data_IF_795911408763
#
_entry.id   IF_795911408763
#
_cell.length_a   1.000
_cell.length_b   1.000
_cell.length_c   1.000
_cell.angle_alpha   90.00
_cell.angle_beta   90.00
_cell.angle_gamma   90.00
#
_symmetry.space_group_name_H-M   'P 1'
#
loop_
_entity.id
_entity.type
_entity.pdbx_description
1 polymer ?
#
# COMPACT_ATOMS: atom_id res chain seq x y z
N UNK A 1 35.56 -5.54 -0.01
CA UNK A 1 35.65 -4.20 -0.62
C UNK A 1 34.60 -4.03 -1.41
N UNK A 2 33.19 -3.98 -1.10
CA UNK A 2 32.34 -3.31 -1.81
C UNK A 2 31.98 -2.00 -2.30
N UNK A 3 32.39 -1.81 -3.88
CA UNK A 3 32.49 -0.38 -4.02
C UNK A 3 31.08 0.75 -4.27
N UNK A 4 31.02 1.38 -3.04
CA UNK A 4 29.83 2.25 -3.16
C UNK A 4 29.98 3.65 -4.09
N UNK A 5 30.44 2.84 -5.31
CA UNK A 5 30.82 3.95 -6.22
C UNK A 5 30.03 4.17 -7.41
N UNK A 6 28.52 4.02 -7.58
CA UNK A 6 27.44 4.29 -8.26
C UNK A 6 26.08 5.30 -7.76
N UNK A 7 26.51 5.81 -6.18
CA UNK A 7 25.94 7.44 -5.75
C UNK A 7 26.15 8.50 -6.85
N UNK A 8 26.13 8.45 -8.06
CA UNK A 8 26.30 9.90 -8.44
C UNK A 8 25.06 9.91 -9.09
N UNK A 9 23.97 10.95 -8.98
CA UNK A 9 23.17 11.06 -9.72
C UNK A 9 21.61 10.89 -9.29
N UNK A 10 21.57 11.25 -7.53
CA UNK A 10 20.34 11.01 -7.21
C UNK A 10 19.11 12.11 -7.51
N UNK A 11 18.39 11.90 -8.49
CA UNK A 11 17.15 12.08 -8.67
C UNK A 11 16.16 11.19 -8.00
N UNK A 12 16.27 10.82 -6.75
CA UNK A 12 15.34 9.41 -6.48
C UNK A 12 14.16 10.18 -5.97
N UNK A 13 13.30 9.45 -6.85
CA UNK A 13 12.55 9.79 -6.57
C UNK A 13 11.29 9.40 -5.80
N UNK A 14 10.77 9.75 -4.69
CA UNK A 14 10.30 9.00 -3.72
C UNK A 14 8.86 9.24 -4.01
N UNK A 15 7.97 8.64 -3.13
CA UNK A 15 6.53 8.86 -2.85
C UNK A 15 5.72 9.66 -1.88
N UNK A 16 5.49 10.54 -1.86
CA UNK A 16 4.31 11.22 -0.42
C UNK A 16 3.18 10.62 -0.24
N UNK A 17 2.62 9.78 1.00
CA UNK A 17 2.30 9.41 1.04
C UNK A 17 0.94 10.11 1.86
N UNK A 18 -0.34 10.26 1.61
CA UNK A 18 -1.16 11.28 1.89
C UNK A 18 -2.65 10.31 2.60
N UNK A 19 -2.84 10.20 3.86
CA UNK A 19 -3.68 9.71 4.69
C UNK A 19 -3.63 8.08 5.08
N UNK A 20 -3.98 8.04 6.00
CA UNK A 20 -3.92 6.31 6.09
C UNK A 20 -5.54 5.49 6.50
N UNK A 21 -5.49 4.62 5.46
CA UNK A 21 -6.51 4.19 5.81
C UNK A 21 -6.54 2.66 7.07
N UNK A 22 -7.26 2.85 7.94
CA UNK A 22 -7.26 1.56 8.97
C UNK A 22 -8.48 0.41 8.95
N UNK A 23 -7.81 -0.58 8.84
CA UNK A 23 -9.26 -1.19 8.86
C UNK A 23 -9.03 -2.51 10.12
N UNK A 24 -9.85 -3.09 10.91
CA UNK A 24 -9.40 -3.62 11.91
C UNK A 24 -9.91 -5.45 11.98
N UNK A 25 -9.00 -5.97 12.06
CA UNK A 25 -8.94 -7.56 11.71
C UNK A 25 -10.11 -8.27 12.12
N UNK A 26 -10.58 -9.07 10.84
CA UNK A 26 -11.28 -9.49 11.08
C UNK A 26 -10.89 -11.33 11.76
N UNK A 27 -11.50 -11.65 12.82
CA UNK A 27 -11.65 -13.09 13.27
C UNK A 27 -12.57 -14.18 12.86
N UNK A 28 -11.40 -14.73 11.63
CA UNK A 28 -11.80 -15.64 11.40
C UNK A 28 -12.03 -16.75 11.64
N UNK A 29 -12.79 -18.01 11.93
CA UNK A 29 -12.45 -18.73 12.69
C UNK A 29 -11.60 -19.83 12.02
N UNK A 30 -10.69 -20.08 11.69
CA UNK A 30 -9.83 -20.64 11.31
C UNK A 30 -7.91 -20.30 10.98
N UNK A 31 -7.43 -20.83 11.94
CA UNK A 31 -6.12 -20.80 12.07
C UNK A 31 -5.12 -19.88 11.80
N UNK A 32 -5.56 -18.37 11.17
CA UNK A 32 -4.50 -17.25 11.25
C UNK A 32 -5.48 -16.43 11.44
N UNK A 33 -5.03 -14.92 12.46
CA UNK A 33 -5.48 -14.00 12.31
C UNK A 33 -5.10 -13.20 11.46
N UNK A 34 -6.15 -12.97 10.24
CA UNK A 34 -5.57 -11.54 9.84
C UNK A 34 -5.49 -10.23 10.06
N UNK A 35 -4.39 -9.84 9.41
CA UNK A 35 -3.40 -8.77 10.64
C UNK A 35 -4.55 -7.55 10.50
N UNK A 36 -4.54 -6.66 11.09
CA UNK A 36 -5.14 -5.47 10.94
C UNK A 36 -4.56 -4.72 9.68
N UNK A 37 -5.23 -3.81 8.69
CA UNK A 37 -4.75 -3.23 7.34
C UNK A 37 -4.12 -1.68 7.83
N UNK A 38 -3.18 -1.25 7.62
CA UNK A 38 -2.84 0.11 8.01
C UNK A 38 -1.93 0.75 6.64
N UNK A 39 -2.68 1.27 5.92
CA UNK A 39 -1.64 2.07 4.61
C UNK A 39 -2.39 3.16 4.06
N UNK A 40 -1.34 3.92 3.34
CA UNK A 40 -1.36 5.08 2.58
C UNK A 40 -2.34 4.99 1.70
N UNK A 41 -3.48 6.17 1.67
CA UNK A 41 -4.42 6.31 0.49
C UNK A 41 -4.36 6.97 -0.24
N UNK A 42 -3.45 7.80 -0.41
CA UNK A 42 -2.57 8.31 -1.78
C UNK A 42 -1.71 8.66 -1.77
N UNK A 43 -0.77 8.14 -2.67
CA UNK A 43 0.75 8.21 -3.27
C UNK A 43 1.06 9.10 -4.46
N UNK A 44 1.76 10.48 -4.04
CA UNK A 44 2.55 11.39 -5.24
C UNK A 44 3.52 11.09 -5.45
N UNK A 45 4.36 10.81 -6.50
CA UNK A 45 5.35 10.92 -6.76
C UNK A 45 6.65 12.06 -6.39
N UNK A 46 7.34 12.73 -5.60
CA UNK A 46 8.13 13.30 -5.50
C UNK A 46 9.77 13.69 -5.08
N UNK A 47 10.62 14.93 -5.97
CA UNK A 47 11.70 14.20 -5.92
C UNK A 47 12.68 14.89 -4.64
N UNK A 48 13.43 14.31 -4.42
CA UNK A 48 14.48 14.40 -3.27
C UNK A 48 15.73 15.09 -3.62
N UNK A 49 16.12 16.37 -3.93
CA UNK A 49 17.43 16.93 -4.02
C UNK A 49 18.21 17.45 -3.33
N UNK A 50 19.53 17.33 -2.86
CA UNK A 50 20.21 17.17 -1.57
C UNK A 50 20.98 19.15 -2.10
N UNK A 51 20.32 20.15 -0.98
CA UNK A 51 20.61 21.26 -0.73
C UNK A 51 22.05 21.88 -0.72
N UNK A 52 22.72 20.90 0.03
CA UNK A 52 24.33 20.97 0.06
C UNK A 52 25.45 19.57 -0.23
N UNK A 53 26.57 20.12 -0.52
CA UNK A 53 27.42 18.69 -0.97
C UNK A 53 27.88 17.99 0.24
N UNK A 54 27.23 18.38 1.63
CA UNK A 54 27.41 17.76 2.90
C UNK A 54 26.09 16.20 2.91
N UNK A 55 24.99 16.49 1.87
CA UNK A 55 24.15 16.06 1.55
C UNK A 55 23.38 15.78 3.06
N UNK A 56 23.50 16.78 4.14
CA UNK A 56 22.33 16.73 5.07
C UNK A 56 21.10 17.24 5.27
N UNK A 57 21.04 18.15 3.90
CA UNK A 57 19.78 19.63 3.89
C UNK A 57 19.68 18.52 2.37
N UNK A 58 17.88 18.34 2.47
CA UNK A 58 17.15 18.29 1.53
C UNK A 58 15.76 19.15 1.03
N UNK A 59 15.35 19.00 -0.01
CA UNK A 59 14.72 19.81 -1.18
C UNK A 59 13.58 18.16 -1.61
N UNK A 60 12.57 18.38 -0.83
CA UNK A 60 11.41 17.36 -1.48
C UNK A 60 10.21 18.56 -2.32
N UNK A 61 10.18 17.98 -3.49
CA UNK A 61 9.41 18.74 -4.60
C UNK A 61 7.87 17.74 -5.12
N UNK A 62 6.73 17.91 -4.76
CA UNK A 62 6.41 16.87 -5.13
C UNK A 62 6.10 16.82 -6.78
N UNK A 63 6.15 16.14 -7.22
CA UNK A 63 6.10 15.92 -8.73
C UNK A 63 5.21 14.47 -9.30
N UNK A 64 4.37 15.04 -10.56
CA UNK A 64 3.17 14.28 -10.99
C UNK A 64 2.11 14.24 -10.17
N UNK A 65 0.90 13.22 -10.69
CA UNK A 65 -0.18 13.51 -10.69
C UNK A 65 -0.32 12.65 -8.87
N UNK A 66 -0.77 12.89 -7.96
CA UNK A 66 -1.34 11.73 -7.10
C UNK A 66 -1.85 10.78 -7.00
N UNK A 67 -1.62 9.63 -7.24
CA UNK A 67 -2.66 8.29 -7.14
C UNK A 67 -3.01 7.69 -6.80
N UNK A 68 -4.16 7.41 -6.16
CA UNK A 68 -4.83 6.02 -4.97
C UNK A 68 -3.65 4.96 -5.05
N UNK A 69 -3.48 4.59 -3.84
CA UNK A 69 -2.27 3.77 -3.38
C UNK A 69 -3.06 2.31 -4.19
N UNK A 70 -2.54 1.55 -5.04
CA UNK A 70 -3.26 0.05 -5.39
C UNK A 70 -2.75 -0.99 -4.58
N UNK A 71 -2.28 -1.03 -3.78
CA UNK A 71 -1.79 -1.58 -2.83
C UNK A 71 -2.91 -2.14 -1.68
N UNK A 72 -3.52 -1.33 -1.51
CA UNK A 72 -4.13 -1.30 -0.30
C UNK A 72 -5.54 -1.24 -0.89
N UNK A 73 -6.50 -1.32 -2.50
CA UNK A 73 -7.32 -2.04 -2.57
C UNK A 73 -7.24 -3.40 -3.11
N UNK A 74 -6.16 -3.75 -3.37
CA UNK A 74 -5.91 -4.87 -3.37
C UNK A 74 -5.95 -5.66 -2.00
N UNK A 75 -5.34 -5.06 -1.28
CA UNK A 75 -5.57 -5.77 0.23
C UNK A 75 -7.06 -5.75 0.77
N UNK A 76 -7.55 -4.92 0.25
CA UNK A 76 -8.80 -4.78 0.45
C UNK A 76 -9.46 -6.23 0.38
N UNK A 77 -9.61 -6.73 -1.45
CA UNK A 77 -10.18 -7.27 -1.56
C UNK A 77 -9.92 -8.50 -1.60
N UNK A 78 -8.25 -8.89 -1.57
CA UNK A 78 -7.92 -10.70 -1.41
C UNK A 78 -7.66 -10.90 0.17
N UNK A 79 -7.14 -9.93 0.93
CA UNK A 79 -6.47 -10.23 2.02
C UNK A 79 -8.09 -9.61 3.10
N UNK A 80 -8.75 -9.19 2.99
CA UNK A 80 -10.17 -8.49 3.82
C UNK A 80 -11.38 -9.18 3.42
N UNK A 81 -11.27 -9.69 1.76
CA UNK A 81 -12.59 -10.15 1.58
C UNK A 81 -14.08 -9.17 1.14
N UNK A 82 -13.01 -7.98 1.16
CA UNK A 82 -14.18 -6.88 0.88
C UNK A 82 -13.99 -7.31 -0.96
N UNK A 83 -15.84 -7.62 -1.50
CA UNK A 83 -16.15 -7.62 -2.71
C UNK A 83 -15.92 -6.34 -3.68
N UNK A 84 -14.42 -6.09 -4.20
CA UNK A 84 -14.19 -4.83 -5.06
C UNK A 84 -13.79 -5.21 -6.78
N UNK A 85 -14.45 -3.97 -7.48
CA UNK A 85 -13.50 -4.21 -8.42
C UNK A 85 -12.59 -3.66 -8.61
N UNK A 86 -11.60 -4.20 -8.13
CA UNK A 86 -10.40 -3.57 -8.02
C UNK A 86 -9.77 -2.07 -9.14
N UNK A 87 -9.99 -2.74 -10.32
CA UNK A 87 -9.76 -1.76 -11.96
C UNK A 87 -10.57 -0.72 -12.06
N UNK A 88 -11.62 -1.24 -11.86
CA UNK A 88 -13.12 0.17 -11.65
C UNK A 88 -13.16 0.86 -11.03
N UNK A 89 -12.68 0.40 -9.77
CA UNK A 89 -12.47 1.58 -7.92
C UNK A 89 -11.43 2.27 -8.41
N UNK A 90 -10.07 1.68 -8.81
CA UNK A 90 -8.87 2.36 -9.02
C UNK A 90 -9.01 3.78 -10.43
N UNK A 91 -9.65 3.68 -11.41
CA UNK A 91 -9.68 4.47 -12.11
C UNK A 91 -10.55 5.51 -11.57
N UNK A 92 -11.67 5.19 -10.84
CA UNK A 92 -12.81 6.13 -10.82
C UNK A 92 -11.95 7.10 -9.50
N UNK A 93 -11.28 6.45 -8.77
CA UNK A 93 -11.02 7.24 -7.56
C UNK A 93 -9.43 8.05 -8.42
N UNK A 94 -9.06 7.40 -8.87
CA UNK A 94 -7.67 8.43 -9.47
C UNK A 94 -8.77 9.53 -10.48
N UNK A 95 -9.55 9.53 -11.55
CA UNK A 95 -10.27 10.54 -12.17
C UNK A 95 -11.05 11.49 -10.69
N UNK A 96 -11.33 11.09 -9.31
CA UNK A 96 -12.04 11.81 -8.33
C UNK A 96 -10.90 12.80 -7.87
N UNK A 97 -9.61 11.86 -8.10
CA UNK A 97 -8.25 12.80 -7.77
C UNK A 97 -8.08 13.67 -8.48
N UNK A 98 -8.06 13.64 -9.58
CA UNK A 98 -7.37 14.56 -11.02
C UNK A 98 -8.88 15.55 -11.09
N UNK A 99 -9.92 15.22 -10.68
CA UNK A 99 -10.63 16.52 -10.94
C UNK A 99 -10.43 17.69 -10.03
N UNK A 100 -10.10 16.81 -8.80
CA UNK A 100 -9.74 17.95 -7.44
C UNK A 100 -8.51 18.77 -7.68
N UNK A 101 -8.17 19.71 -7.42
CA UNK A 101 -6.77 20.73 -7.52
C UNK A 101 -6.85 20.89 -6.07
N UNK A 102 -7.55 20.88 -4.98
CA UNK A 102 -6.65 20.51 -3.67
C UNK A 102 -6.03 18.89 -3.08
N UNK A 103 -5.10 18.98 -2.96
CA UNK A 103 -4.44 18.22 -2.81
C UNK A 103 -4.68 17.77 -1.23
N UNK A 104 -4.71 18.94 -0.59
CA UNK A 104 -5.08 18.53 1.35
C UNK A 104 -6.46 17.46 1.43
N UNK A 105 -7.03 17.72 0.31
CA UNK A 105 -8.54 17.04 0.48
C UNK A 105 -8.63 15.44 0.10
N UNK A 106 -7.61 15.17 -0.76
CA UNK A 106 -7.78 14.12 -1.69
C UNK A 106 -7.83 12.94 -0.71
N UNK A 107 -7.09 13.00 0.28
CA UNK A 107 -7.16 11.27 1.37
C UNK A 107 -8.59 11.30 2.04
N UNK A 108 -9.04 12.62 2.14
CA UNK A 108 -10.21 12.33 2.67
C UNK A 108 -11.38 12.16 1.39
N UNK A 109 -11.36 12.37 0.36
CA UNK A 109 -12.21 11.95 -0.87
C UNK A 109 -12.46 10.52 -1.11
N UNK A 110 -10.74 9.70 -0.88
CA UNK A 110 -10.43 8.30 -1.26
C UNK A 110 -11.26 7.55 0.28
N UNK A 111 -10.70 8.01 1.45
CA UNK A 111 -11.83 7.97 2.61
C UNK A 111 -12.91 7.54 2.51
N UNK A 112 -13.72 8.73 2.31
CA UNK A 112 -15.16 8.76 1.94
C UNK A 112 -15.82 7.75 0.98
N UNK A 113 -15.28 7.32 -0.04
CA UNK A 113 -15.33 6.36 -1.34
C UNK A 113 -15.85 5.02 -0.61
N UNK A 114 -14.19 4.88 -0.08
CA UNK A 114 -13.40 3.40 0.40
C UNK A 114 -14.46 3.00 1.56
N UNK A 115 -14.81 3.99 2.87
CA UNK A 115 -15.51 4.17 4.03
C UNK A 115 -16.96 3.58 3.66
N UNK A 116 -17.62 3.90 2.53
CA UNK A 116 -18.63 3.48 2.12
C UNK A 116 -19.26 2.18 1.33
N UNK A 117 -17.33 2.02 0.80
CA UNK A 117 -17.87 0.13 -0.07
C UNK A 117 -17.72 -0.62 1.53
N UNK A 118 -16.38 -0.41 2.07
CA UNK A 118 -16.53 -1.35 3.50
C UNK A 118 -16.94 -0.60 4.44
N UNK A 119 -18.20 -0.59 4.24
CA UNK A 119 -19.44 -0.50 5.53
C UNK A 119 -20.66 -1.65 4.75
N UNK A 120 -20.41 -1.39 3.31
CA UNK A 120 -21.37 -1.88 2.59
C UNK A 120 -21.21 -3.54 2.82
N UNK A 121 -19.98 -4.33 3.31
CA UNK A 121 -19.35 -5.07 3.67
C UNK A 121 -19.25 -5.72 5.35
N UNK A 122 -20.24 -5.01 6.14
CA UNK A 122 -20.72 -4.74 7.70
C UNK A 122 -19.41 -4.67 8.47
N UNK A 123 -18.30 -3.65 8.12
CA UNK A 123 -16.88 -3.71 8.45
C UNK A 123 -16.97 -2.28 8.42
N UNK A 124 -15.97 -1.61 9.40
CA UNK A 124 -15.66 -0.19 9.63
C UNK A 124 -14.29 0.33 9.64
N UNK A 125 -13.71 1.38 8.69
CA UNK A 125 -12.86 1.65 8.74
C UNK A 125 -12.71 3.16 9.66
N UNK A 126 -10.97 3.30 10.18
CA UNK A 126 -10.86 4.48 10.47
C UNK A 126 -9.76 5.71 9.74
N UNK A 127 -10.05 6.82 9.62
CA UNK A 127 -8.99 7.52 8.82
C UNK A 127 -8.40 8.35 9.80
N UNK A 128 -6.74 8.40 9.56
CA UNK A 128 -5.91 9.25 10.27
C UNK A 128 -5.17 10.38 9.17
N UNK A 129 -5.19 11.66 9.12
CA UNK A 129 -4.94 12.55 8.50
C UNK A 129 -3.64 13.16 8.49
N UNK A 130 -2.28 12.10 7.56
CA UNK A 130 -0.96 12.13 8.04
C UNK A 130 -0.58 12.06 6.33
N UNK A 131 0.79 12.91 6.43
CA UNK A 131 1.59 12.95 5.47
C UNK A 131 2.82 12.49 5.72
N UNK A 132 3.84 11.63 4.64
CA UNK A 132 5.24 11.37 5.04
C UNK A 132 5.77 10.96 3.53
N UNK A 133 6.81 11.38 3.56
CA UNK A 133 7.49 10.70 2.19
C UNK A 133 8.17 9.35 2.61
N UNK A 134 8.08 8.38 1.41
CA UNK A 134 8.49 7.27 1.45
C UNK A 134 9.66 7.04 0.31
N UNK A 135 10.88 6.34 0.98
CA UNK A 135 11.82 6.62 -0.30
C UNK A 135 11.90 5.50 -1.40
N UNK A 136 10.66 4.45 -1.28
CA UNK A 136 10.44 3.39 -2.41
C UNK A 136 9.50 3.47 -2.92
N UNK A 137 9.20 3.29 -4.33
CA UNK A 137 7.98 3.10 -5.52
C UNK A 137 7.40 1.97 -4.97
N UNK A 138 6.17 1.31 -4.91
CA UNK A 138 5.01 0.78 -4.98
C UNK A 138 4.78 0.32 -6.61
N UNK A 139 5.13 1.11 -7.87
CA UNK A 139 4.63 0.58 -9.20
C UNK A 139 6.32 0.19 -9.57
N UNK A 140 7.41 -0.31 -8.91
CA UNK A 140 8.70 -0.12 -9.20
C UNK A 140 8.40 -1.75 -8.56
N UNK A 141 7.36 -2.27 -7.75
CA UNK A 141 6.91 -3.83 -7.17
C UNK A 141 6.46 -4.12 -8.03
N UNK A 142 4.99 -3.56 -8.70
CA UNK A 142 4.25 -3.88 -9.59
C UNK A 142 4.48 -4.11 -11.04
N UNK A 143 5.97 -3.78 -11.31
CA UNK A 143 5.90 -4.13 -12.36
C UNK A 143 6.96 -5.35 -12.90
N UNK A 144 7.64 -5.68 -11.50
CA UNK A 144 8.42 -7.18 -11.08
C UNK A 144 7.19 -8.04 -10.71
N UNK A 145 5.95 -7.82 -10.63
CA UNK A 145 5.08 -8.76 -9.61
C UNK A 145 3.54 -8.40 -9.68
N UNK A 146 2.73 -9.59 -9.88
CA UNK A 146 1.64 -9.35 -9.28
C UNK A 146 0.85 -8.61 -7.98
N UNK A 147 0.19 -8.00 -7.90
CA UNK A 147 0.06 -7.53 -6.91
C UNK A 147 -0.47 -8.42 -5.77
N UNK A 148 -0.80 -9.20 -6.28
CA UNK A 148 -0.74 -10.82 -5.33
C UNK A 148 0.50 -10.80 -4.06
N UNK A 149 1.56 -10.11 -4.84
CA UNK A 149 2.81 -10.15 -3.96
C UNK A 149 3.20 -9.64 -2.66
N UNK A 150 2.19 -8.81 -2.54
CA UNK A 150 1.88 -8.00 -1.31
C UNK A 150 1.12 -9.06 -0.40
N UNK A 151 0.27 -9.92 -0.63
CA UNK A 151 -0.30 -10.84 0.09
C UNK A 151 0.60 -11.14 1.43
N UNK A 152 -1.25 -11.65 2.09
CA UNK A 152 -0.59 -12.78 3.42
C UNK A 152 0.64 -13.81 3.66
N UNK A 153 0.90 -14.25 2.41
CA UNK A 153 2.38 -14.66 2.15
C UNK A 153 3.51 -14.69 1.62
N UNK A 154 3.56 -13.25 2.30
CA UNK A 154 5.13 -12.49 1.48
C UNK A 154 6.30 -12.77 2.58
N UNK A 155 5.87 -12.94 3.69
CA UNK A 155 6.89 -13.55 5.03
C UNK A 155 7.64 -14.93 4.15
N UNK A 156 6.66 -15.29 3.91
CA UNK A 156 7.16 -16.85 3.58
C UNK A 156 7.37 -16.99 2.24
N UNK A 157 7.15 -16.78 1.39
CA UNK A 157 8.22 -16.22 -0.14
C UNK A 157 9.35 -15.86 0.72
N UNK A 158 9.31 -14.82 1.21
CA UNK A 158 10.93 -13.94 1.58
C UNK A 158 11.56 -15.21 2.88
N UNK A 159 11.31 -15.96 3.19
CA UNK A 159 11.95 -16.93 3.88
C UNK A 159 12.16 -18.38 2.78
N UNK A 160 10.94 -18.21 2.18
CA UNK A 160 11.21 -19.58 1.22
C UNK A 160 12.31 -19.24 -0.02
N UNK A 161 12.70 -17.90 -0.04
CA UNK A 161 13.60 -17.94 -1.02
C UNK A 161 15.04 -16.99 -0.28
N UNK A 162 15.23 -17.08 1.08
CA UNK A 162 15.92 -16.02 1.36
C UNK A 162 17.00 -17.70 2.21
N UNK A 163 18.42 -16.87 1.99
CA UNK A 163 19.75 -17.85 2.50
C UNK A 163 19.52 -18.43 3.99
N UNK A 164 20.56 -19.07 4.00
CA UNK A 164 20.47 -19.28 5.72
C UNK A 164 20.27 -18.54 6.66
N UNK A 165 21.10 -17.35 6.84
CA UNK A 165 21.06 -16.23 7.61
C UNK A 165 20.12 -15.08 7.79
N UNK A 166 19.39 -15.46 6.74
CA UNK A 166 17.96 -14.81 6.44
C UNK A 166 17.24 -15.18 7.14
N UNK A 167 16.69 -16.93 7.11
CA UNK A 167 15.88 -17.93 7.38
C UNK A 167 15.83 -17.47 9.33
N UNK A 168 17.70 -17.40 9.70
CA UNK A 168 17.69 -17.80 11.34
C UNK A 168 17.25 -16.25 12.01
N UNK A 169 17.47 -15.02 10.99
CA UNK A 169 17.08 -13.85 11.53
C UNK A 169 15.06 -13.95 11.80
N UNK A 170 14.46 -14.88 10.54
CA UNK A 170 13.59 -14.35 10.69
C UNK A 170 12.34 -15.46 10.49
N UNK A 171 12.42 -16.24 11.77
CA UNK A 171 11.96 -17.82 11.58
C UNK A 171 10.57 -17.89 11.31
N UNK A 172 9.99 -18.82 10.16
CA UNK A 172 8.56 -19.11 10.01
C UNK A 172 8.29 -20.68 10.19
N UNK A 173 7.06 -21.22 10.73
CA UNK A 173 6.98 -22.23 11.03
C UNK A 173 6.67 -23.32 9.59
N UNK A 174 7.25 -23.02 9.01
CA UNK A 174 7.34 -23.51 7.29
C UNK A 174 8.28 -24.82 7.14
N UNK A 175 7.42 -26.63 6.72
CA UNK A 175 8.46 -27.45 6.76
C UNK A 175 8.94 -27.05 5.47
N UNK A 176 9.77 -28.17 4.86
CA UNK A 176 10.15 -28.04 3.71
C UNK A 176 9.20 -28.04 2.53
N UNK A 177 8.53 -28.97 2.44
CA UNK A 177 7.57 -29.04 1.13
C UNK A 177 6.61 -27.44 1.09
N UNK A 178 5.91 -26.74 2.08
CA UNK A 178 5.72 -25.54 2.15
C UNK A 178 6.89 -24.48 1.60
N UNK A 179 7.49 -24.91 2.16
CA UNK A 179 8.61 -23.44 1.64
C UNK A 179 9.24 -24.19 0.04
N UNK A 180 9.32 -25.43 0.06
CA UNK A 180 9.16 -25.93 -1.79
C UNK A 180 7.90 -24.61 -2.61
N UNK A 181 7.01 -25.33 -1.96
CA UNK A 181 5.80 -24.51 -2.51
C UNK A 181 5.87 -23.47 -2.69
N UNK A 182 5.99 -21.79 -1.85
CA UNK A 182 5.85 -21.34 -1.37
C UNK A 182 6.99 -20.31 -2.43
N UNK A 183 8.28 -20.75 -2.85
CA UNK A 183 8.93 -20.61 -4.03
C UNK A 183 8.84 -20.68 -5.10
N UNK A 184 7.67 -21.89 -5.51
CA UNK A 184 7.01 -21.92 -6.73
C UNK A 184 5.93 -20.82 -7.42
N UNK A 185 5.50 -20.52 -6.07
CA UNK A 185 4.40 -19.72 -6.01
C UNK A 185 5.03 -18.15 -6.34
N UNK A 186 6.17 -17.73 -5.16
CA UNK A 186 6.55 -16.35 -5.59
C UNK A 186 7.72 -15.90 -7.21
N UNK A 187 7.98 -17.49 -7.72
CA UNK A 187 7.90 -17.04 -9.06
C UNK A 187 7.03 -17.36 -10.23
N UNK A 188 6.19 -17.48 -9.85
CA UNK A 188 4.75 -17.58 -10.88
C UNK A 188 4.11 -16.22 -10.59
N UNK A 189 4.37 -15.52 -9.53
CA UNK A 189 4.11 -14.16 -9.30
C UNK A 189 4.80 -12.88 -9.95
N UNK A 190 5.99 -13.58 -10.44
CA UNK A 190 7.16 -12.36 -11.02
C UNK A 190 6.56 -12.41 -12.70
N UNK A 191 6.03 -10.90 -13.28
CA UNK A 191 6.03 -10.41 -14.64
C UNK A 191 6.89 -10.62 -15.13
N UNK A 192 8.37 -10.26 -14.48
CA UNK A 192 9.72 -10.11 -15.05
C UNK A 192 10.78 -11.21 -15.51
N UNK A 193 9.77 -12.09 -16.07
CA UNK A 193 10.02 -13.56 -16.32
C UNK A 193 10.92 -14.22 -15.65
N UNK A 194 11.87 -15.29 -15.83
CA UNK A 194 12.81 -16.12 -14.67
C UNK A 194 13.77 -15.04 -14.57
N UNK A 195 14.24 -15.14 -13.12
CA UNK A 195 15.49 -14.86 -12.10
C UNK A 195 16.33 -15.79 -11.58
N UNK A 196 17.31 -15.62 -11.11
CA UNK A 196 18.09 -16.47 -9.85
C UNK A 196 17.30 -15.71 -8.59
N UNK A 197 17.42 -17.23 -7.63
CA UNK A 197 16.45 -16.98 -6.74
C UNK A 197 17.57 -15.89 -5.43
N UNK A 198 18.53 -15.41 -5.91
CA UNK A 198 18.80 -14.25 -4.82
C UNK A 198 17.97 -13.08 -5.01
N UNK A 199 17.94 -12.84 -6.89
CA UNK A 199 17.19 -11.68 -7.20
C UNK A 199 16.03 -11.68 -6.64
N UNK A 200 15.23 -13.03 -6.72
CA UNK A 200 14.07 -13.06 -6.31
C UNK A 200 13.94 -12.75 -5.19
N UNK A 201 14.53 -13.06 -4.19
CA UNK A 201 14.85 -12.76 -2.17
C UNK A 201 14.98 -11.31 -2.14
N UNK A 202 15.97 -10.53 -3.00
CA UNK A 202 16.17 -9.14 -2.66
C UNK A 202 14.84 -8.50 -3.09
N UNK A 203 14.25 -8.84 -4.14
CA UNK A 203 13.56 -8.25 -4.76
C UNK A 203 11.83 -8.30 -3.45
N UNK A 204 11.75 -9.50 -2.85
CA UNK A 204 11.01 -9.91 -1.86
C UNK A 204 10.94 -9.24 -0.99
N UNK A 205 12.13 -9.49 -0.63
CA UNK A 205 12.75 -8.71 0.61
C UNK A 205 12.51 -7.10 0.80
N UNK A 206 12.96 -6.33 -0.79
CA UNK A 206 12.37 -4.94 -0.43
C UNK A 206 10.69 -4.63 -0.65
N UNK A 207 10.14 -5.89 -1.50
CA UNK A 207 8.20 -5.81 -0.73
C UNK A 207 7.98 -5.58 -0.10
N UNK A 208 8.67 -6.28 1.55
CA UNK A 208 8.37 -6.81 2.45
C UNK A 208 9.05 -6.13 3.36
N UNK A 209 10.06 -5.06 3.05
CA UNK A 209 10.34 -3.78 3.87
C UNK A 209 9.48 -2.57 3.67
N UNK A 210 8.90 -2.42 2.57
CA UNK A 210 7.84 -1.56 2.10
C UNK A 210 6.52 -1.55 2.63
N UNK A 211 6.06 -2.84 2.80
CA UNK A 211 4.64 -3.17 3.65
C UNK A 211 4.97 -3.25 5.55
N UNK A 212 6.22 -3.61 5.63
CA UNK A 212 6.41 -3.24 6.88
C UNK A 212 6.93 -1.44 7.49
N UNK A 213 7.25 -1.12 6.64
CA UNK A 213 7.48 0.68 7.06
C UNK A 213 6.11 1.36 7.22
N UNK A 214 4.83 0.67 6.14
CA UNK A 214 3.76 0.80 6.44
C UNK A 214 2.76 0.94 7.82
N UNK A 215 3.05 -0.70 8.19
CA UNK A 215 2.97 -1.38 9.35
C UNK A 215 3.71 -1.09 10.49
N UNK A 216 4.86 -0.19 10.62
CA UNK A 216 5.59 0.43 11.93
C UNK A 216 5.12 1.63 12.07
N UNK A 217 4.99 2.74 10.65
CA UNK A 217 4.03 4.18 11.12
C UNK A 217 2.29 3.96 11.24
N UNK A 218 2.10 3.01 10.90
CA UNK A 218 1.23 2.01 11.79
C UNK A 218 1.31 1.62 13.10
N UNK A 219 2.59 1.76 14.64
CA UNK A 219 2.39 1.42 15.67
C UNK A 219 2.37 2.85 16.67
N UNK A 220 3.52 3.48 15.71
CA UNK A 220 4.03 4.97 16.22
C UNK A 220 2.76 6.03 15.86
N UNK A 221 1.43 5.73 16.08
CA UNK A 221 0.74 6.26 16.03
C UNK A 221 -0.32 6.50 17.25
N UNK A 222 0.11 5.82 18.17
CA UNK A 222 -0.62 5.34 19.33
C UNK A 222 -0.41 6.49 20.67
N UNK A 223 0.34 7.75 20.09
CA UNK A 223 0.05 9.19 21.03
C UNK A 223 -1.42 9.82 20.34
N UNK A 224 -2.35 9.26 20.71
CA UNK A 224 -4.06 9.78 20.49
C UNK A 224 -4.26 11.24 20.26
N UNK A 225 -4.23 12.26 19.43
CA UNK A 225 -5.62 12.84 19.25
C UNK A 225 -6.82 12.05 18.51
N UNK A 226 -7.41 11.61 19.59
CA UNK A 226 -8.84 11.56 18.67
C UNK A 226 -9.46 12.60 18.04
N UNK A 227 -9.17 13.11 16.61
CA UNK A 227 -9.96 14.07 15.73
C UNK A 227 -11.44 13.31 15.67
N UNK A 228 -12.27 13.79 16.60
CA UNK A 228 -13.35 13.48 16.00
C UNK A 228 -13.89 14.34 14.91
N UNK A 229 -13.38 14.03 13.96
CA UNK A 229 -13.88 14.79 12.44
C UNK A 229 -15.44 14.34 11.94
N UNK A 230 -16.30 14.62 12.66
CA UNK A 230 -17.55 14.50 11.91
C UNK A 230 -17.57 15.50 10.83
N UNK A 231 -17.58 15.08 9.72
CA UNK A 231 -17.50 15.49 8.66
C UNK A 231 -18.57 16.87 8.49
N UNK A 232 -18.36 17.62 9.07
CA UNK A 232 -19.51 18.92 9.19
C UNK A 232 -18.96 19.48 7.46
N UNK A 233 -19.58 18.66 6.62
CA UNK A 233 -19.16 19.14 5.30
C UNK A 233 -20.63 20.35 5.29
N UNK A 234 -19.97 21.82 5.26
CA UNK A 234 -20.80 22.71 5.18
C UNK A 234 -21.59 22.67 3.47
N UNK A 235 -22.76 22.55 4.34
CA UNK A 235 -23.81 22.74 3.28
C UNK A 235 -23.87 23.78 2.19
N UNK A 236 -23.51 23.93 1.24
CA UNK A 236 -23.55 24.39 0.13
C UNK A 236 -23.14 23.35 -1.06
N UNK A 237 -24.37 22.67 -1.39
CA UNK A 237 -24.55 21.85 -2.44
C UNK A 237 -23.69 22.59 -3.68
N UNK A 238 -23.26 22.12 -4.23
CA UNK A 238 -23.38 21.93 -6.08
C UNK A 238 -24.16 21.24 -6.27
N UNK A 239 -25.55 21.27 -6.93
CA UNK A 239 -26.04 20.61 -7.34
C UNK A 239 -25.26 19.19 -8.40
N UNK A 240 -25.71 17.78 -8.11
CA UNK A 240 -25.30 17.19 -8.70
C UNK A 240 -25.83 17.33 -10.30
N UNK A 241 -24.74 17.41 -11.23
CA UNK A 241 -24.89 16.76 -12.17
C UNK A 241 -24.71 15.73 -12.67
N UNK A 242 -25.57 14.53 -12.80
CA UNK A 242 -25.18 13.04 -13.18
C UNK A 242 -24.88 12.15 -12.39
N UNK A 243 -25.96 11.69 -12.30
CA UNK A 243 -26.21 10.08 -12.27
C UNK A 243 -25.10 8.93 -11.67
N UNK A 244 -24.65 8.81 -10.31
CA UNK A 244 -24.26 7.66 -9.77
C UNK A 244 -25.12 6.54 -10.31
N UNK A 245 -24.57 5.36 -10.91
CA UNK A 245 -25.32 3.96 -10.91
C UNK A 245 -25.28 3.31 -9.43
N UNK A 246 -26.45 3.67 -9.17
CA UNK A 246 -26.57 2.84 -7.78
C UNK A 246 -26.68 1.41 -7.58
N UNK A 247 -25.39 1.02 -7.45
CA UNK A 247 -25.45 -0.97 -7.56
C UNK A 247 -26.50 -1.62 -6.59
N UNK A 248 -27.78 -1.85 -7.58
CA UNK A 248 -28.71 -2.50 -6.45
C UNK A 248 -28.80 -3.63 -6.48
N UNK A 249 -28.34 -4.48 -5.27
CA UNK A 249 -28.64 -5.79 -4.65
C UNK A 249 -29.94 -6.29 -5.35
N UNK A 250 -29.84 -6.82 -6.39
CA UNK A 250 -30.99 -7.96 -6.90
C UNK A 250 -30.56 -9.10 -6.30
N UNK A 251 -30.95 -10.10 -4.99
CA UNK A 251 -30.70 -11.21 -4.39
C UNK A 251 -31.80 -11.92 -5.27
N UNK A 252 -30.87 -13.69 -5.70
CA UNK A 252 -31.75 -14.58 -6.26
C UNK A 252 -30.27 -16.03 -5.26
#
# INVERSE_FOLDING_TARGET
>A
MLTFQEEQGVDDVGKCAHGLFLLQPTSTKGTTPVKPLRAPLVLQPLTVTPRAAAETDYVLELVGVPEVNPVLLYALNRQHGIDLDVEELTDELNAMIEENDDRSTHAGLVYAALSDVVAGHGRAAEFEERQFASTRHVEDTLVLFEKDVFGDKLEDYCFATGDRRWRSAHPRPLNWWQQRKARKQATELRKAGKCSRRTLHAELSATLVQRNRWQEMAAGGAHRRKSSVSPRLSRRSPRPATNWPLWRWERS
#
